data_IF_735792127418
#
_entry.id   IF_735792127418
#
_cell.length_a   1.000
_cell.length_b   1.000
_cell.length_c   1.000
_cell.angle_alpha   90.00
_cell.angle_beta   90.00
_cell.angle_gamma   90.00
#
_symmetry.space_group_name_H-M   'P 1'
#
loop_
_entity.id
_entity.type
_entity.pdbx_description
1 polymer ?
#
# COMPACT_ATOMS: atom_id res chain seq x y z
N UNK A 1 -19.18 -28.80 91.63
CA UNK A 1 -18.61 -27.71 92.54
C UNK A 1 -17.35 -27.68 93.11
N UNK A 2 -16.77 -26.88 93.85
CA UNK A 2 -15.76 -26.63 94.03
C UNK A 2 -13.89 -27.16 93.13
N UNK A 3 -13.30 -25.44 93.17
CA UNK A 3 -12.17 -25.12 92.15
C UNK A 3 -10.80 -25.62 92.67
N UNK A 4 -10.09 -25.47 92.06
CA UNK A 4 -8.77 -25.53 92.22
C UNK A 4 -8.14 -24.26 91.38
N UNK A 5 -7.12 -23.63 91.96
CA UNK A 5 -6.48 -22.73 92.35
C UNK A 5 -4.66 -23.00 92.05
N UNK A 6 -4.23 -22.69 90.69
CA UNK A 6 -2.94 -23.09 90.33
C UNK A 6 -2.01 -22.12 89.83
N UNK A 7 -0.72 -21.56 90.09
CA UNK A 7 -0.30 -20.39 89.72
C UNK A 7 -0.33 -20.51 88.47
N UNK A 8 0.52 -18.98 87.90
CA UNK A 8 0.84 -18.21 86.86
C UNK A 8 2.66 -18.48 86.73
N UNK A 9 2.67 -19.12 85.65
CA UNK A 9 4.28 -18.95 84.55
C UNK A 9 3.94 -17.79 83.86
N UNK A 10 5.22 -17.21 84.16
CA UNK A 10 5.21 -15.62 82.92
C UNK A 10 6.44 -16.44 81.31
N UNK A 11 5.72 -16.30 80.96
CA UNK A 11 6.03 -16.40 79.74
C UNK A 11 6.49 -15.20 78.15
N UNK A 12 7.72 -14.24 78.61
CA UNK A 12 8.43 -13.19 77.42
C UNK A 12 8.12 -13.62 75.73
N UNK A 13 7.43 -12.81 75.29
CA UNK A 13 6.39 -13.35 73.57
C UNK A 13 7.54 -12.36 73.28
N UNK A 14 8.37 -12.79 72.23
CA UNK A 14 9.23 -12.31 71.08
C UNK A 14 7.91 -11.88 70.21
N UNK A 15 7.87 -10.25 69.64
CA UNK A 15 6.87 -10.19 68.64
C UNK A 15 8.27 -9.96 67.69
N UNK A 16 7.59 -10.92 66.34
CA UNK A 16 8.62 -10.84 64.81
C UNK A 16 7.68 -10.12 64.06
N UNK A 17 7.86 -8.91 63.88
CA UNK A 17 6.92 -7.95 62.47
C UNK A 17 7.55 -8.75 61.14
N UNK A 18 6.61 -9.53 60.77
CA UNK A 18 7.07 -10.10 59.13
C UNK A 18 6.46 -8.80 58.66
N UNK A 19 7.70 -8.00 57.47
CA UNK A 19 6.66 -7.28 56.39
C UNK A 19 6.93 -8.10 54.82
N UNK A 20 5.08 -8.24 54.92
CA UNK A 20 4.65 -8.48 53.47
C UNK A 20 4.90 -8.05 52.93
N UNK A 21 5.85 -8.48 51.89
CA UNK A 21 6.37 -7.53 50.12
C UNK A 21 5.26 -8.23 49.87
N UNK A 22 4.30 -8.03 48.86
CA UNK A 22 3.43 -8.51 48.18
C UNK A 22 3.54 -8.11 46.95
N UNK A 23 4.42 -8.97 46.22
CA UNK A 23 4.58 -9.17 44.64
C UNK A 23 3.45 -9.03 44.39
N UNK A 24 2.56 -7.74 43.61
CA UNK A 24 1.70 -8.04 42.58
C UNK A 24 2.26 -8.32 41.02
N UNK A 25 1.69 -9.08 40.94
CA UNK A 25 2.24 -9.38 39.23
C UNK A 25 1.69 -9.15 38.49
N UNK A 26 2.63 -8.04 37.49
CA UNK A 26 2.79 -7.29 36.79
C UNK A 26 1.92 -8.32 35.03
N UNK A 27 0.54 -8.06 35.38
CA UNK A 27 -0.33 -8.13 34.43
C UNK A 27 0.53 -7.89 32.82
N UNK A 28 1.24 -8.27 31.73
CA UNK A 28 1.80 -7.88 30.56
C UNK A 28 0.23 -8.04 29.73
N UNK A 29 -0.07 -6.87 29.29
CA UNK A 29 -1.33 -6.79 28.36
C UNK A 29 -1.07 -7.62 27.12
N UNK A 30 -1.22 -8.55 26.74
CA UNK A 30 -0.94 -9.16 25.30
C UNK A 30 -1.67 -8.35 24.09
N UNK A 31 -0.70 -7.66 23.23
CA UNK A 31 -0.71 -6.97 21.97
C UNK A 31 -1.38 -8.17 21.45
N UNK A 32 -3.00 -6.99 21.01
CA UNK A 32 -3.41 -8.06 19.87
C UNK A 32 -2.53 -7.94 18.62
N UNK A 33 -2.68 -9.75 17.95
CA UNK A 33 -2.31 -9.44 16.41
C UNK A 33 -3.15 -8.88 15.00
N UNK A 34 -2.26 -7.78 14.91
CA UNK A 34 -2.38 -6.43 13.51
C UNK A 34 -3.45 -7.73 12.69
N UNK A 35 -4.63 -7.22 12.07
CA UNK A 35 -5.72 -7.50 11.48
C UNK A 35 -5.13 -7.44 10.08
N UNK A 36 -4.80 -8.28 9.01
CA UNK A 36 -4.60 -7.83 7.63
C UNK A 36 -5.82 -6.62 7.00
N UNK A 37 -5.17 -5.37 6.68
CA UNK A 37 -6.16 -4.77 5.85
C UNK A 37 -6.77 -4.70 4.56
N UNK A 38 -8.03 -4.56 4.39
CA UNK A 38 -9.01 -5.38 3.58
C UNK A 38 -8.90 -3.98 2.34
N UNK A 39 -8.53 -4.90 0.85
CA UNK A 39 -8.48 -4.24 -0.49
C UNK A 39 -10.02 -4.16 -1.35
N UNK A 40 -10.23 -2.69 -1.54
CA UNK A 40 -11.15 -2.58 -2.69
C UNK A 40 -10.87 -2.35 -4.23
N UNK A 41 -11.14 -2.92 -5.00
CA UNK A 41 -11.12 -3.02 -6.46
C UNK A 41 -11.22 -1.43 -7.04
N UNK A 42 -10.04 -1.15 -7.69
CA UNK A 42 -10.50 -0.01 -8.49
C UNK A 42 -10.54 0.29 -9.72
N UNK A 43 -10.06 -0.52 -10.25
CA UNK A 43 -9.90 -0.66 -12.07
C UNK A 43 -8.28 -1.88 -12.38
N UNK A 44 -9.05 -2.47 -13.93
CA UNK A 44 -8.13 -2.46 -14.52
C UNK A 44 -7.83 -1.86 -15.83
N UNK A 45 -6.47 -1.54 -15.66
CA UNK A 45 -5.58 -0.80 -17.19
C UNK A 45 -5.25 -1.90 -17.97
N UNK A 46 -5.52 -1.68 -19.24
CA UNK A 46 -4.41 -2.22 -19.96
C UNK A 46 -3.90 -1.10 -21.00
N UNK A 47 -2.34 -1.10 -20.68
CA UNK A 47 -1.12 -0.30 -20.72
C UNK A 47 -0.59 -1.04 -22.09
N UNK A 48 -0.78 0.30 -23.32
CA UNK A 48 0.20 0.04 -24.75
C UNK A 48 1.27 0.52 -24.14
N UNK A 49 2.58 0.05 -24.62
CA UNK A 49 4.27 0.93 -24.69
C UNK A 49 4.78 0.28 -25.85
N UNK A 50 5.60 1.56 -26.18
CA UNK A 50 6.47 1.22 -27.44
C UNK A 50 7.52 0.46 -26.72
N UNK A 51 8.35 -0.09 -28.15
CA UNK A 51 9.82 -0.79 -27.71
C UNK A 51 10.51 -0.09 -26.59
N UNK A 52 11.34 -0.62 -25.86
CA UNK A 52 11.98 -0.24 -24.85
C UNK A 52 13.43 0.49 -26.10
N UNK A 53 13.74 2.18 -25.27
CA UNK A 53 14.49 2.71 -26.27
C UNK A 53 16.13 2.33 -25.64
N UNK A 54 16.23 2.75 -24.54
CA UNK A 54 17.35 2.14 -23.46
C UNK A 54 17.96 1.09 -22.68
N UNK A 55 18.57 0.49 -22.98
CA UNK A 55 19.04 -0.97 -22.07
C UNK A 55 20.45 -1.75 -22.42
N UNK A 56 21.15 -1.11 -23.44
CA UNK A 56 22.53 -1.39 -23.51
C UNK A 56 23.91 -1.18 -22.00
N UNK A 57 23.49 -0.05 -21.89
CA UNK A 57 24.61 0.59 -20.70
C UNK A 57 24.25 0.63 -19.32
N UNK A 58 25.29 0.12 -18.44
CA UNK A 58 25.06 -0.01 -17.41
C UNK A 58 25.37 0.99 -16.45
N UNK A 59 24.06 1.64 -16.09
CA UNK A 59 24.55 3.35 -15.10
C UNK A 59 24.98 3.21 -14.11
N UNK A 60 24.78 4.44 -13.18
CA UNK A 60 24.93 4.32 -11.67
C UNK A 60 23.77 3.68 -10.72
N UNK A 61 22.63 3.67 -11.19
CA UNK A 61 21.74 3.00 -10.86
C UNK A 61 21.41 2.05 -11.00
N UNK A 62 21.69 0.80 -11.86
CA UNK A 62 21.52 -0.13 -12.64
C UNK A 62 21.21 -0.14 -14.14
N UNK A 63 20.86 -0.89 -14.98
CA UNK A 63 20.20 -0.82 -16.29
C UNK A 63 18.77 -0.16 -17.04
N UNK A 64 19.84 1.06 -17.01
CA UNK A 64 17.83 2.06 -17.44
C UNK A 64 17.20 1.14 -18.85
N UNK A 65 16.13 0.98 -17.96
CA UNK A 65 14.65 1.32 -19.55
C UNK A 65 13.85 2.37 -19.38
N UNK A 66 13.53 2.73 -20.83
CA UNK A 66 12.90 3.72 -20.97
C UNK A 66 11.96 3.52 -22.44
N UNK A 67 10.54 3.20 -21.42
CA UNK A 67 9.68 2.51 -22.21
C UNK A 67 8.73 3.45 -22.95
N UNK A 68 7.94 4.20 -23.66
CA UNK A 68 7.33 4.80 -23.93
C UNK A 68 5.90 4.41 -23.81
N UNK A 69 4.69 5.04 -22.77
CA UNK A 69 3.65 4.67 -22.87
C UNK A 69 2.78 5.64 -23.69
N UNK A 70 2.06 4.82 -24.34
CA UNK A 70 1.36 5.43 -25.68
C UNK A 70 -0.24 5.47 -25.86
N UNK A 71 -0.43 4.57 -24.91
CA UNK A 71 -2.26 4.92 -24.63
C UNK A 71 -2.59 3.37 -24.31
N UNK A 72 -3.69 3.29 -24.32
CA UNK A 72 -4.36 1.86 -23.74
C UNK A 72 -5.65 2.57 -23.07
N UNK A 73 -6.14 1.93 -22.14
CA UNK A 73 -7.49 2.09 -21.38
C UNK A 73 -7.31 1.60 -20.04
N UNK A 74 -8.81 2.05 -19.34
CA UNK A 74 -8.92 1.76 -18.12
C UNK A 74 -10.50 1.74 -17.55
N UNK A 75 -10.65 0.62 -17.08
CA UNK A 75 -12.16 0.71 -16.46
C UNK A 75 -12.34 -0.10 -15.15
N UNK A 76 -13.28 0.41 -14.13
CA UNK A 76 -13.31 -0.05 -13.07
C UNK A 76 -14.27 0.30 -12.33
N UNK A 77 -15.14 0.08 -10.99
CA UNK A 77 -17.10 0.58 -10.46
C UNK A 77 -16.91 1.99 -10.40
N UNK A 78 -15.79 2.24 -10.47
CA UNK A 78 -15.39 4.31 -10.31
C UNK A 78 -14.81 4.99 -11.35
N UNK A 79 -14.33 4.15 -12.28
CA UNK A 79 -13.00 4.99 -12.87
C UNK A 79 -13.49 4.26 -14.02
N UNK A 80 -13.66 4.75 -15.40
CA UNK A 80 -13.44 4.11 -16.52
C UNK A 80 -13.05 5.38 -17.66
N UNK A 81 -11.89 5.00 -18.36
CA UNK A 81 -11.55 5.83 -19.44
C UNK A 81 -10.35 5.57 -20.64
N UNK A 82 -9.61 5.83 -20.65
CA UNK A 82 -8.57 6.20 -21.88
C UNK A 82 -6.85 6.67 -21.20
N UNK A 83 -5.90 5.93 -21.48
CA UNK A 83 -4.77 6.65 -21.32
C UNK A 83 -4.65 7.00 -22.44
N UNK A 84 -4.01 8.49 -22.36
CA UNK A 84 -3.32 9.22 -22.87
C UNK A 84 -1.72 9.22 -24.02
N UNK A 85 -1.30 9.77 -24.87
CA UNK A 85 0.01 9.00 -25.67
C UNK A 85 1.17 10.39 -25.29
N UNK A 86 1.51 10.24 -23.48
CA UNK A 86 2.11 11.37 -23.13
C UNK A 86 2.46 9.98 -21.64
N UNK A 87 3.69 9.73 -22.05
CA UNK A 87 4.37 9.84 -20.82
C UNK A 87 5.57 8.10 -20.69
N UNK A 88 6.44 7.74 -20.19
CA UNK A 88 6.72 6.01 -20.17
C UNK A 88 7.27 5.72 -18.56
N UNK A 89 8.07 4.37 -18.57
CA UNK A 89 8.32 3.92 -17.83
C UNK A 89 9.71 4.15 -17.98
N UNK A 90 10.40 4.85 -16.80
CA UNK A 90 11.91 4.98 -16.67
C UNK A 90 12.20 3.91 -15.84
N UNK A 91 11.78 2.69 -15.57
CA UNK A 91 12.45 1.87 -14.79
C UNK A 91 14.09 1.24 -15.14
N UNK A 92 14.61 0.43 -13.83
CA UNK A 92 15.73 0.04 -13.85
C UNK A 92 15.71 -1.81 -13.40
N UNK A 93 17.04 -1.89 -14.22
CA UNK A 93 17.35 -3.70 -14.08
C UNK A 93 18.45 -3.12 -12.73
N UNK A 94 18.08 -4.03 -12.06
CA UNK A 94 19.35 -4.20 -11.18
C UNK A 94 20.35 -5.50 -11.62
N UNK A 95 21.52 -4.68 -11.87
CA UNK A 95 22.40 -6.03 -12.61
C UNK A 95 22.94 -6.88 -11.64
N UNK A 96 22.91 -6.97 -10.29
CA UNK A 96 22.81 -7.50 -9.55
C UNK A 96 22.20 -9.08 -9.45
N UNK A 97 20.74 -8.62 -9.12
CA UNK A 97 19.49 -9.65 -9.11
C UNK A 97 18.68 -10.24 -10.23
N UNK A 98 18.80 -9.11 -11.37
CA UNK A 98 18.34 -8.85 -12.53
C UNK A 98 17.22 -8.86 -12.73
N UNK A 99 16.57 -8.27 -11.55
CA UNK A 99 15.27 -7.81 -11.07
C UNK A 99 15.02 -6.23 -11.61
N UNK A 100 14.09 -5.96 -11.92
CA UNK A 100 13.36 -5.18 -12.91
C UNK A 100 12.46 -4.21 -11.95
N UNK A 101 12.29 -3.23 -11.94
CA UNK A 101 11.37 -2.26 -11.26
C UNK A 101 11.19 -1.23 -12.04
N UNK A 102 10.08 -0.88 -11.94
CA UNK A 102 9.14 0.30 -12.73
C UNK A 102 9.37 1.28 -12.36
N UNK A 103 9.73 2.76 -12.79
CA UNK A 103 9.21 4.21 -12.42
C UNK A 103 8.27 4.62 -13.42
N UNK A 104 7.11 4.93 -13.23
CA UNK A 104 6.26 5.19 -14.35
C UNK A 104 5.86 7.10 -14.07
N UNK A 105 5.63 7.80 -15.45
CA UNK A 105 4.61 9.09 -14.73
C UNK A 105 3.85 9.29 -16.20
N UNK A 106 2.24 9.22 -16.28
CA UNK A 106 1.12 8.87 -17.43
C UNK A 106 0.06 9.61 -16.98
N UNK A 107 -0.89 9.44 -17.76
CA UNK A 107 -2.10 10.41 -17.87
C UNK A 107 -3.02 9.41 -17.84
N UNK A 108 -4.19 9.77 -17.38
CA UNK A 108 -5.46 9.29 -17.82
C UNK A 108 -6.60 10.31 -17.85
N UNK A 109 -7.75 9.99 -19.02
CA UNK A 109 -8.69 10.88 -19.13
C UNK A 109 -9.93 9.83 -18.76
N UNK A 110 -10.83 9.98 -18.20
CA UNK A 110 -11.88 9.63 -17.80
C UNK A 110 -12.99 9.98 -18.57
N UNK A 111 -13.49 8.51 -18.83
CA UNK A 111 -14.82 9.21 -20.26
C UNK A 111 -15.84 10.03 -20.21
N UNK A 112 -15.83 10.59 -18.55
CA UNK A 112 -16.75 12.44 -18.79
C UNK A 112 -15.47 13.04 -18.05
N UNK A 113 -14.10 12.91 -18.68
CA UNK A 113 -13.25 14.28 -18.82
C UNK A 113 -12.82 14.78 -17.84
N UNK A 114 -12.31 13.86 -17.29
CA UNK A 114 -11.40 14.34 -16.47
C UNK A 114 -10.05 14.04 -16.55
N UNK A 115 -9.25 14.84 -16.49
CA UNK A 115 -7.60 14.35 -16.45
C UNK A 115 -6.72 14.04 -15.02
N UNK A 116 -6.46 13.04 -14.85
CA UNK A 116 -5.65 12.42 -13.86
C UNK A 116 -4.52 11.93 -14.15
N UNK A 117 -3.23 11.99 -13.15
CA UNK A 117 -2.10 11.98 -13.16
C UNK A 117 -2.21 10.53 -12.59
N UNK A 118 -0.97 10.05 -12.81
CA UNK A 118 -0.45 8.71 -12.08
C UNK A 118 1.11 8.60 -12.43
N UNK A 119 1.47 8.14 -10.76
CA UNK A 119 2.88 7.43 -10.79
C UNK A 119 2.74 6.19 -10.89
N UNK A 120 3.27 5.34 -10.98
CA UNK A 120 3.82 4.07 -10.59
C UNK A 120 5.32 3.42 -10.24
N UNK A 121 5.19 2.59 -9.45
CA UNK A 121 6.50 2.07 -9.06
C UNK A 121 6.67 0.83 -8.52
N UNK A 122 7.57 0.34 -8.46
CA UNK A 122 7.48 -1.23 -8.18
C UNK A 122 8.46 -1.99 -8.21
N UNK A 123 8.92 -3.10 -7.60
CA UNK A 123 9.69 -4.69 -8.69
C UNK A 123 8.97 -5.56 -8.71
N UNK A 124 9.86 -6.07 -9.82
CA UNK A 124 9.06 -7.70 -10.54
C UNK A 124 9.16 -8.90 -9.08
N UNK A 125 8.26 -9.26 -8.53
CA UNK A 125 7.77 -9.68 -7.63
C UNK A 125 8.27 -11.72 -8.29
N UNK A 126 8.37 -12.67 -7.14
CA UNK A 126 9.05 -13.68 -7.74
C UNK A 126 8.29 -14.65 -8.31
N UNK A 127 6.71 -14.43 -8.54
CA UNK A 127 5.72 -14.71 -9.57
C UNK A 127 6.18 -14.69 -10.82
N UNK A 128 6.78 -13.56 -11.08
CA UNK A 128 6.73 -12.40 -12.01
C UNK A 128 5.74 -11.45 -12.69
N UNK A 129 4.88 -11.36 -11.72
CA UNK A 129 4.33 -9.88 -11.71
C UNK A 129 4.82 -9.06 -11.43
N UNK A 130 4.74 -7.71 -11.18
CA UNK A 130 5.13 -6.36 -10.52
C UNK A 130 4.41 -6.10 -9.57
N UNK A 131 4.71 -5.88 -8.42
CA UNK A 131 3.69 -5.17 -7.88
C UNK A 131 4.23 -3.77 -7.29
N UNK A 132 3.28 -2.65 -8.09
CA UNK A 132 3.16 -1.47 -7.66
C UNK A 132 2.48 -1.31 -7.08
N UNK A 133 3.43 0.38 -6.71
CA UNK A 133 2.70 1.31 -5.97
C UNK A 133 2.02 2.32 -6.66
N UNK A 134 0.36 3.11 -6.66
CA UNK A 134 0.11 3.75 -7.23
C UNK A 134 -0.03 5.01 -6.49
N UNK A 135 0.25 6.45 -7.12
CA UNK A 135 -0.18 7.86 -6.33
C UNK A 135 -1.10 8.45 -8.09
N UNK A 136 -2.02 8.82 -7.44
CA UNK A 136 -2.89 10.05 -8.66
C UNK A 136 -2.49 11.33 -8.07
N UNK A 137 -2.91 12.17 -8.90
CA UNK A 137 -2.92 13.93 -9.00
C UNK A 137 -4.22 14.45 -10.14
N UNK A 138 -5.11 14.30 -9.32
CA UNK A 138 -6.47 15.20 -10.16
C UNK A 138 -7.09 16.66 -9.07
N UNK A 139 -7.39 17.85 -10.48
CA UNK A 139 -8.10 18.66 -10.11
C UNK A 139 -9.77 18.65 -10.10
N UNK A 140 -10.26 17.57 -10.38
CA UNK A 140 -11.39 16.99 -10.75
C UNK A 140 -12.44 16.99 -9.44
N UNK A 141 -13.07 17.50 -9.19
CA UNK A 141 -13.93 17.90 -7.81
C UNK A 141 -14.70 16.35 -7.36
N UNK A 142 -15.27 15.37 -8.58
CA UNK A 142 -15.92 14.03 -8.94
C UNK A 142 -14.57 12.99 -8.67
N UNK A 143 -13.34 13.18 -8.79
CA UNK A 143 -12.25 12.57 -8.78
C UNK A 143 -11.24 12.22 -7.67
N UNK A 144 -11.58 13.85 -6.84
CA UNK A 144 -10.31 14.45 -5.96
C UNK A 144 -10.02 13.39 -4.36
N UNK A 145 -11.14 12.31 -4.46
CA UNK A 145 -10.92 11.57 -3.69
C UNK A 145 -9.61 10.50 -3.68
N UNK A 146 -9.49 10.61 -4.93
CA UNK A 146 -7.95 9.56 -5.42
C UNK A 146 -6.88 10.94 -5.32
N UNK A 147 -6.92 11.37 -4.74
CA UNK A 147 -5.65 11.86 -4.51
C UNK A 147 -5.29 11.75 -2.99
N UNK A 148 -5.91 10.89 -1.98
CA UNK A 148 -6.32 10.69 -0.71
C UNK A 148 -6.65 9.08 -0.42
N UNK A 149 -6.33 8.22 -1.57
CA UNK A 149 -5.80 7.14 -1.44
C UNK A 149 -5.02 6.13 -1.33
N UNK A 150 -4.27 5.21 -0.70
CA UNK A 150 -2.98 4.04 -1.04
C UNK A 150 -3.78 3.61 -1.86
N UNK A 151 -3.25 2.95 -2.99
CA UNK A 151 -2.89 2.44 -3.96
C UNK A 151 -1.98 0.86 -4.16
N UNK A 152 -2.25 0.21 -4.60
CA UNK A 152 -1.61 -1.30 -5.04
C UNK A 152 -1.93 -1.56 -6.30
N UNK A 153 -1.29 -2.20 -7.14
CA UNK A 153 -1.47 -2.99 -8.28
C UNK A 153 -0.84 -4.37 -8.61
N UNK A 154 -0.78 -5.07 -9.01
CA UNK A 154 -0.44 -5.80 -10.11
C UNK A 154 -0.40 -5.68 -11.45
N UNK A 155 0.83 -6.00 -11.70
CA UNK A 155 1.04 -5.74 -13.40
C UNK A 155 1.44 -7.07 -13.95
N UNK A 156 0.51 -7.56 -14.92
CA UNK A 156 1.06 -8.36 -15.63
C UNK A 156 1.70 -8.05 -17.28
N UNK A 157 3.04 -8.73 -17.56
CA UNK A 157 3.64 -8.61 -18.65
C UNK A 157 3.00 -9.63 -19.94
N UNK A 158 3.25 -9.18 -21.21
CA UNK A 158 3.81 -10.61 -21.74
C UNK A 158 2.39 -10.85 -22.72
N UNK A 159 1.35 -10.27 -22.59
CA UNK A 159 -0.02 -10.32 -23.41
C UNK A 159 0.11 -10.51 -24.43
N UNK A 160 -0.55 -11.28 -25.37
CA UNK A 160 -0.25 -11.78 -26.29
C UNK A 160 -0.92 -9.75 -27.30
N UNK A 161 0.23 -9.55 -28.55
CA UNK A 161 -0.85 -8.62 -29.14
C UNK A 161 -0.42 -8.93 -30.90
N UNK A 162 -1.32 -8.14 -31.70
CA UNK A 162 -0.70 -7.96 -32.97
C UNK A 162 -0.22 -6.93 -33.61
N UNK A 163 0.29 -6.38 -32.57
CA UNK A 163 1.03 -4.77 -33.08
C UNK A 163 2.40 -5.25 -32.18
N UNK A 164 3.39 -4.30 -33.15
CA UNK A 164 4.82 -4.19 -32.18
C UNK A 164 5.29 -3.31 -30.69
N UNK A 165 4.32 -3.86 -30.54
CA UNK A 165 3.91 -3.16 -28.84
C UNK A 165 4.35 -3.88 -28.01
N UNK A 166 4.26 -3.69 -26.55
CA UNK A 166 4.04 -4.26 -25.60
C UNK A 166 2.59 -3.81 -24.96
N UNK A 167 1.91 -4.76 -24.79
CA UNK A 167 0.68 -5.08 -23.63
C UNK A 167 0.68 -5.27 -22.68
N UNK A 168 0.53 -4.48 -21.80
CA UNK A 168 0.61 -4.41 -20.07
C UNK A 168 -1.08 -4.84 -19.56
N UNK A 169 -0.89 -5.45 -18.56
CA UNK A 169 -2.42 -5.65 -17.48
C UNK A 169 -2.05 -5.07 -16.10
N UNK A 170 -2.79 -4.38 -15.46
CA UNK A 170 -2.32 -3.90 -14.34
C UNK A 170 -4.14 -3.96 -13.51
N UNK A 171 -3.91 -4.60 -12.73
CA UNK A 171 -5.30 -4.94 -11.71
C UNK A 171 -4.55 -4.01 -10.68
N UNK A 172 -6.09 -2.93 -10.18
CA UNK A 172 -5.42 -2.12 -9.18
C UNK A 172 -6.57 -1.92 -8.36
N UNK A 173 -6.00 -1.86 -6.53
CA UNK A 173 -6.59 -1.86 -5.30
C UNK A 173 -6.69 -0.45 -4.33
N UNK A 174 -7.48 0.09 -3.86
CA UNK A 174 -6.95 0.79 -2.37
C UNK A 174 -7.25 0.18 -1.20
N UNK A 175 -7.06 0.59 -0.06
CA UNK A 175 -7.87 0.07 1.21
C UNK A 175 -9.01 0.42 0.56
N UNK A 176 -9.75 -0.86 1.64
CA UNK A 176 -11.19 -0.75 1.20
C UNK A 176 -12.12 0.31 2.56
N UNK A 177 -11.12 1.29 3.57
CA UNK A 177 -11.29 1.75 4.73
C UNK A 177 -11.17 3.45 3.76
N UNK A 178 -10.46 3.66 2.41
CA UNK A 178 -10.06 4.65 2.14
C UNK A 178 -11.25 5.48 1.76
N UNK A 179 -11.17 6.42 1.26
CA UNK A 179 -12.15 7.89 1.15
C UNK A 179 -13.15 7.54 -0.54
N UNK A 180 -14.34 7.46 -0.46
CA UNK A 180 -14.59 6.75 -1.92
C UNK A 180 -15.36 8.25 -2.48
N UNK A 181 -15.06 9.52 -1.93
CA UNK A 181 -15.42 11.27 -1.87
C UNK A 181 -14.48 12.02 -1.35
N UNK A 182 -14.39 13.48 -1.63
CA UNK A 182 -14.00 14.41 -0.66
C UNK A 182 -15.15 15.07 -0.10
N UNK A 183 -14.68 15.88 0.98
CA UNK A 183 -15.71 16.40 1.49
C UNK A 183 -14.54 18.16 1.56
N UNK A 184 -14.97 18.86 0.52
CA UNK A 184 -13.89 20.23 0.90
C UNK A 184 -14.95 20.74 1.99
N UNK A 185 -13.48 21.35 2.55
CA UNK A 185 -13.85 22.55 4.01
C UNK A 185 -14.48 24.09 3.72
N UNK A 186 -14.57 24.14 2.43
CA UNK A 186 -15.05 25.90 2.24
C UNK A 186 -16.42 25.76 1.09
N UNK A 187 -16.78 24.59 0.80
CA UNK A 187 -18.10 24.89 -0.43
C UNK A 187 -18.85 25.78 0.31
N UNK A 188 -18.43 26.94 0.67
CA UNK A 188 -19.11 28.47 -0.21
C UNK A 188 -19.56 28.71 -1.62
N UNK A 189 -20.30 28.00 -1.97
CA UNK A 189 -20.80 28.54 -3.44
C UNK A 189 -20.09 29.07 -4.32
N UNK A 190 -19.88 27.97 -5.46
CA UNK A 190 -19.33 28.66 -6.58
C UNK A 190 -20.35 28.49 -7.35
#
# INVERSE_FOLDING_TARGET
MWHSVSTQGWATSMLALATCFSWLPTSIATIPVPVAPKLSFLYTAFVECDPNLMDTSVGPHGIRKSIPIVGGNFSGPHLSGKILDVGADWGLVDPQTNVFSADTRYNFRTDDGADIFLQTAGPKAPDGHLHLRIIFETGSPKYYWLNNVVAIGILTSNLPTNRNISLLRIDAWNFASDWNSTQFMNATSA
#
